data_IF_550679620594
#
_entry.id   IF_550679620594
#
_cell.length_a   1.000
_cell.length_b   1.000
_cell.length_c   1.000
_cell.angle_alpha   90.00
_cell.angle_beta   90.00
_cell.angle_gamma   90.00
#
_symmetry.space_group_name_H-M   'P 1'
#
loop_
_entity.id
_entity.type
_entity.pdbx_description
1 polymer ?
#
# COMPACT_ATOMS: atom_id res chain seq x y z
N UNK A 1 4.82 5.81 27.59
CA UNK A 1 4.05 4.42 27.07
C UNK A 1 4.48 3.17 27.33
N UNK A 2 4.12 1.91 27.86
CA UNK A 2 5.17 0.96 28.42
C UNK A 2 5.57 0.34 27.19
N UNK A 3 6.84 -0.31 27.20
CA UNK A 3 7.66 -0.50 26.31
C UNK A 3 7.08 -2.23 26.44
N UNK A 4 6.31 -2.95 25.40
CA UNK A 4 6.47 -4.29 25.42
C UNK A 4 7.68 -4.58 25.22
N UNK A 5 8.18 -5.97 25.26
CA UNK A 5 9.49 -6.21 25.11
C UNK A 5 9.61 -6.88 23.46
N UNK A 6 10.14 -6.44 22.68
CA UNK A 6 9.80 -6.88 21.29
C UNK A 6 11.23 -7.87 21.09
N UNK A 7 10.91 -9.04 21.12
CA UNK A 7 11.73 -10.21 20.47
C UNK A 7 12.46 -9.84 19.49
N UNK A 8 13.23 -8.97 18.63
CA UNK A 8 14.25 -9.00 17.67
C UNK A 8 14.98 -10.16 17.69
N UNK A 9 14.75 -11.34 16.98
CA UNK A 9 15.78 -12.37 16.52
C UNK A 9 15.87 -12.47 15.27
N UNK A 10 16.65 -12.01 14.60
CA UNK A 10 17.36 -12.21 13.61
C UNK A 10 17.15 -14.16 12.82
N UNK A 11 16.44 -13.89 11.97
CA UNK A 11 15.82 -15.53 11.45
C UNK A 11 17.26 -15.60 10.34
N UNK A 12 17.94 -17.11 10.69
CA UNK A 12 18.57 -17.37 9.27
C UNK A 12 17.97 -17.64 8.63
N UNK A 13 17.75 -17.76 7.47
CA UNK A 13 16.99 -18.29 6.37
C UNK A 13 17.82 -19.92 6.04
N UNK A 14 16.69 -20.64 6.39
CA UNK A 14 16.71 -22.37 5.53
C UNK A 14 15.14 -22.73 5.23
N UNK A 15 15.35 -22.91 3.89
CA UNK A 15 14.55 -23.30 2.76
C UNK A 15 13.34 -24.23 2.84
N UNK A 16 12.26 -24.34 1.80
CA UNK A 16 11.84 -25.29 1.48
C UNK A 16 10.75 -25.73 1.84
N UNK A 17 9.28 -25.52 1.25
CA UNK A 17 8.17 -26.97 0.60
C UNK A 17 7.25 -25.97 -0.31
N UNK A 18 7.52 -26.55 -0.96
CA UNK A 18 6.16 -26.00 -2.58
C UNK A 18 4.95 -26.84 -2.08
N UNK A 19 3.94 -26.50 -2.48
CA UNK A 19 2.84 -27.04 -2.45
C UNK A 19 2.28 -26.32 -3.29
N UNK A 20 1.69 -27.19 -4.73
CA UNK A 20 0.71 -26.93 -6.12
C UNK A 20 -0.76 -26.90 -5.87
N UNK A 21 -1.27 -26.22 -5.42
CA UNK A 21 -2.63 -26.31 -5.40
C UNK A 21 -3.26 -25.56 -6.55
N UNK A 22 -3.80 -26.51 -7.45
CA UNK A 22 -4.16 -25.64 -8.81
C UNK A 22 -5.99 -25.90 -8.49
N UNK A 23 -6.10 -24.66 -8.13
CA UNK A 23 -7.54 -23.98 -8.24
C UNK A 23 -8.01 -23.63 -9.31
N UNK A 24 -9.73 -24.53 -9.52
CA UNK A 24 -9.80 -23.93 -11.02
C UNK A 24 -10.80 -23.27 -10.87
N UNK A 25 -10.87 -21.84 -11.38
CA UNK A 25 -11.95 -20.57 -10.75
C UNK A 25 -12.67 -20.96 -12.32
N UNK A 26 -14.28 -20.83 -12.37
CA UNK A 26 -15.31 -20.94 -12.97
C UNK A 26 -14.99 -19.83 -14.22
N UNK A 27 -15.54 -20.34 -15.87
CA UNK A 27 -14.78 -19.39 -16.58
C UNK A 27 -15.68 -18.27 -16.83
N UNK A 28 -16.05 -17.06 -16.16
CA UNK A 28 -16.49 -15.58 -15.82
C UNK A 28 -15.31 -15.17 -15.65
N UNK A 29 -14.70 -14.39 -16.57
CA UNK A 29 -13.66 -13.27 -16.50
C UNK A 29 -14.48 -12.56 -15.22
N UNK A 30 -13.93 -12.36 -13.97
CA UNK A 30 -14.17 -11.53 -12.43
C UNK A 30 -13.63 -10.16 -13.24
N UNK A 31 -14.16 -9.21 -13.35
CA UNK A 31 -13.75 -7.74 -14.01
C UNK A 31 -13.29 -6.74 -12.45
N UNK A 32 -12.13 -7.47 -12.09
CA UNK A 32 -11.35 -6.86 -11.05
C UNK A 32 -11.34 -5.65 -11.11
N UNK A 33 -12.15 -4.45 -10.60
CA UNK A 33 -12.17 -2.91 -10.60
C UNK A 33 -10.86 -2.38 -10.18
N UNK A 34 -9.83 -2.29 -10.52
CA UNK A 34 -8.43 -1.36 -10.72
C UNK A 34 -7.14 -2.12 -11.15
N UNK A 35 -7.50 -3.10 -11.55
CA UNK A 35 -6.29 -4.61 -12.54
C UNK A 35 -6.01 -3.54 -13.57
N UNK A 36 -4.29 -4.04 -14.11
CA UNK A 36 -3.95 -3.21 -15.41
C UNK A 36 -4.48 -3.89 -16.61
N UNK A 37 -5.49 -4.32 -16.41
CA UNK A 37 -6.15 -5.50 -17.61
C UNK A 37 -7.95 -5.07 -17.52
N UNK A 38 -8.55 -4.11 -16.72
CA UNK A 38 -9.58 -3.44 -16.78
C UNK A 38 -9.83 -2.85 -18.01
N UNK A 39 -11.14 -3.17 -18.82
CA UNK A 39 -12.01 -3.06 -20.09
C UNK A 39 -12.49 -1.93 -19.45
N UNK A 40 -12.39 -0.66 -20.27
CA UNK A 40 -13.26 0.25 -20.31
C UNK A 40 -14.03 0.64 -21.29
N UNK A 41 -15.57 0.50 -21.23
CA UNK A 41 -16.81 0.81 -22.05
C UNK A 41 -16.47 2.28 -22.42
N UNK A 42 -15.75 2.71 -23.72
CA UNK A 42 -15.83 4.15 -24.54
C UNK A 42 -16.77 4.46 -25.41
N UNK A 43 -17.35 5.65 -25.47
CA UNK A 43 -18.54 5.65 -26.68
C UNK A 43 -17.29 6.26 -27.89
N UNK A 44 -17.49 5.97 -28.94
CA UNK A 44 -16.59 6.05 -30.01
C UNK A 44 -17.56 6.05 -31.44
N UNK A 45 -17.95 7.62 -31.85
CA UNK A 45 -18.63 7.63 -32.92
C UNK A 45 -20.37 7.01 -32.93
N UNK A 46 -20.84 7.48 -31.90
CA UNK A 46 -22.09 6.89 -31.77
C UNK A 46 -22.63 5.30 -31.02
N UNK A 47 -21.02 4.80 -30.90
CA UNK A 47 -21.17 3.37 -30.11
C UNK A 47 -20.33 3.11 -29.49
N UNK A 48 -21.02 2.36 -28.11
CA UNK A 48 -20.29 2.15 -27.21
C UNK A 48 -19.00 0.71 -27.49
N UNK A 49 -17.70 0.63 -27.26
CA UNK A 49 -16.71 0.04 -27.67
C UNK A 49 -15.75 -0.16 -26.35
N UNK A 50 -15.91 -1.46 -25.71
CA UNK A 50 -14.80 -2.19 -24.95
C UNK A 50 -13.13 -1.78 -24.93
N UNK A 51 -12.87 -0.83 -24.64
CA UNK A 51 -10.89 -0.59 -24.88
C UNK A 51 -10.17 -1.04 -23.45
N UNK A 52 -9.51 -2.01 -24.10
CA UNK A 52 -8.20 -2.28 -22.99
C UNK A 52 -7.14 -1.35 -23.41
N UNK A 53 -6.53 -1.16 -22.38
CA UNK A 53 -5.13 -0.43 -22.73
C UNK A 53 -4.03 -1.55 -22.91
N UNK A 54 -4.66 -3.42 -23.16
CA UNK A 54 -3.34 -4.10 -23.59
C UNK A 54 -3.77 -4.13 -25.02
N UNK A 55 -4.83 -3.83 -25.30
CA UNK A 55 -5.39 -3.65 -26.98
C UNK A 55 -5.34 -2.66 -27.47
N UNK A 56 -5.05 -1.04 -27.33
CA UNK A 56 -4.42 -0.25 -27.98
C UNK A 56 -3.06 -0.81 -28.80
N UNK A 57 -2.91 -0.57 -30.03
CA UNK A 57 -2.03 -1.15 -31.27
C UNK A 57 -0.87 -1.28 -30.36
N UNK A 58 -0.20 -2.23 -30.94
CA UNK A 58 1.37 -2.76 -31.07
C UNK A 58 2.26 -1.91 -30.58
N UNK A 59 2.57 -0.48 -30.64
CA UNK A 59 3.12 0.40 -30.93
C UNK A 59 3.54 1.31 -30.04
N UNK A 60 2.41 1.35 -28.63
CA UNK A 60 2.69 1.49 -27.23
C UNK A 60 2.88 1.22 -26.20
N UNK A 61 3.36 0.04 -26.84
CA UNK A 61 3.84 -1.33 -25.05
C UNK A 61 5.05 -0.37 -24.61
N UNK A 62 4.51 -0.25 -23.11
CA UNK A 62 5.23 -0.16 -21.99
C UNK A 62 6.10 -1.17 -21.48
N UNK A 63 7.51 -0.82 -22.59
CA UNK A 63 8.21 -2.06 -21.93
C UNK A 63 8.92 -1.54 -20.85
N UNK A 64 8.67 -2.18 -19.70
CA UNK A 64 9.42 -2.26 -18.58
C UNK A 64 11.12 -2.55 -18.92
N UNK A 65 12.02 -1.48 -18.81
CA UNK A 65 13.53 -1.83 -18.95
C UNK A 65 13.84 -2.49 -17.99
N UNK A 66 15.43 -2.62 -17.96
CA UNK A 66 15.92 -3.28 -16.80
C UNK A 66 15.36 -2.39 -15.36
N UNK A 67 14.84 -3.01 -14.49
CA UNK A 67 14.22 -2.49 -13.18
C UNK A 67 15.82 -1.76 -12.57
N UNK A 68 15.96 -0.82 -12.39
CA UNK A 68 17.12 0.38 -11.52
C UNK A 68 16.41 0.32 -10.24
N UNK A 69 17.25 0.29 -9.55
CA UNK A 69 16.87 0.07 -8.35
C UNK A 69 17.21 2.50 -7.90
N UNK A 70 16.40 3.20 -7.86
CA UNK A 70 16.48 4.30 -8.02
C UNK A 70 17.14 5.13 -6.62
N UNK A 71 15.91 4.21 -5.79
CA UNK A 71 15.90 4.62 -3.99
C UNK A 71 16.09 3.14 -3.43
N UNK A 72 17.06 3.93 -2.59
CA UNK A 72 17.57 2.48 -1.39
C UNK A 72 15.91 2.71 -0.84
N UNK A 73 15.80 0.91 -0.59
CA UNK A 73 14.56 0.64 0.01
C UNK A 73 13.81 1.79 1.40
N UNK A 74 13.29 2.45 0.99
CA UNK A 74 12.94 3.66 2.20
C UNK A 74 11.71 2.96 3.42
N UNK A 75 11.61 1.77 3.22
CA UNK A 75 10.95 1.15 4.51
C UNK A 75 12.01 0.07 4.97
N UNK A 76 11.81 0.55 6.61
CA UNK A 76 12.70 -0.99 7.42
C UNK A 76 11.94 -1.70 6.70
N UNK A 77 12.86 -3.23 6.65
CA UNK A 77 11.95 -4.59 6.28
C UNK A 77 10.96 -4.75 7.62
N UNK A 78 9.77 -4.67 6.70
CA UNK A 78 8.73 -5.13 7.97
C UNK A 78 9.31 -6.10 8.96
N UNK A 79 9.41 -6.27 9.88
CA UNK A 79 10.17 -6.80 11.39
C UNK A 79 8.77 -7.74 11.40
N UNK A 80 8.77 -9.04 10.78
CA UNK A 80 7.64 -9.41 10.80
C UNK A 80 8.23 -10.45 12.24
N UNK A 81 7.52 -9.90 12.86
CA UNK A 81 7.88 -11.04 14.38
C UNK A 81 8.00 -12.36 14.47
N UNK A 82 8.99 -13.02 13.95
CA UNK A 82 8.61 -14.60 13.91
C UNK A 82 8.26 -15.66 14.94
N UNK A 83 7.89 -14.86 16.02
CA UNK A 83 7.30 -15.58 17.37
C UNK A 83 5.95 -16.17 16.77
N UNK A 84 5.64 -17.25 16.93
CA UNK A 84 3.83 -17.86 16.99
C UNK A 84 2.64 -17.05 17.99
N UNK A 85 1.49 -17.67 17.61
CA UNK A 85 0.73 -17.00 18.66
C UNK A 85 1.18 -17.30 19.98
N UNK A 86 1.32 -18.74 19.80
CA UNK A 86 1.52 -19.61 21.06
C UNK A 86 2.74 -19.21 21.67
N UNK A 87 3.83 -18.87 21.27
CA UNK A 87 5.17 -17.93 21.87
C UNK A 87 4.88 -17.14 22.30
N UNK A 88 4.38 -16.18 22.08
CA UNK A 88 3.49 -14.57 22.22
C UNK A 88 2.61 -14.79 23.39
N UNK A 89 1.73 -15.45 23.48
CA UNK A 89 0.68 -15.65 24.52
C UNK A 89 1.80 -16.16 25.71
N UNK A 90 2.25 -16.90 25.48
CA UNK A 90 3.57 -17.36 26.68
C UNK A 90 4.38 -16.73 27.11
N UNK A 91 5.06 -15.64 26.25
CA UNK A 91 6.23 -14.56 26.83
C UNK A 91 4.66 -13.69 27.65
N UNK A 92 4.17 -13.35 26.62
CA UNK A 92 3.03 -12.15 27.78
C UNK A 92 2.51 -12.70 29.09
N UNK A 93 1.86 -14.18 29.18
CA UNK A 93 1.77 -14.96 30.54
C UNK A 93 2.27 -14.73 31.51
N UNK A 94 3.41 -14.92 31.25
CA UNK A 94 5.20 -14.88 31.87
C UNK A 94 5.20 -13.41 32.27
N UNK A 95 5.73 -12.49 31.16
CA UNK A 95 5.23 -11.38 31.73
C UNK A 95 3.75 -10.84 32.67
N UNK A 96 2.97 -10.92 33.00
CA UNK A 96 1.85 -10.73 33.45
C UNK A 96 2.25 -11.67 34.90
N UNK A 97 2.72 -13.05 35.18
CA UNK A 97 2.71 -13.03 36.13
C UNK A 97 3.75 -12.20 37.14
N UNK A 98 5.00 -11.98 36.33
CA UNK A 98 6.04 -11.40 36.95
C UNK A 98 5.58 -9.91 37.66
N UNK A 99 4.33 -9.14 36.98
CA UNK A 99 4.18 -8.24 37.55
C UNK A 99 3.09 -8.08 38.45
N UNK A 100 2.18 -9.13 38.08
CA UNK A 100 0.75 -9.24 38.67
C UNK A 100 1.05 -10.66 38.97
N UNK A 101 1.59 -11.16 40.66
CA UNK A 101 1.39 -13.03 40.87
C UNK A 101 0.57 -13.23 41.22
N UNK A 102 -0.45 -12.31 41.78
CA UNK A 102 -1.84 -12.59 42.30
C UNK A 102 -2.70 -12.56 41.75
N UNK A 103 -2.50 -12.70 40.16
CA UNK A 103 -3.39 -13.15 38.98
C UNK A 103 -2.92 -14.49 38.33
N UNK A 104 -3.85 -14.86 38.59
CA UNK A 104 -3.24 -16.27 37.77
C UNK A 104 -3.88 -16.55 36.13
N UNK A 105 -3.42 -15.93 35.49
CA UNK A 105 -3.94 -15.63 34.49
C UNK A 105 -3.30 -17.16 33.30
N UNK A 106 -4.43 -17.93 32.70
CA UNK A 106 -3.79 -18.97 31.91
C UNK A 106 -3.20 -18.32 30.94
N UNK A 107 -2.16 -18.81 30.08
CA UNK A 107 -1.67 -18.59 28.98
C UNK A 107 -2.54 -19.32 27.72
N UNK A 108 -3.07 -20.22 27.96
CA UNK A 108 -4.60 -20.37 26.89
C UNK A 108 -5.48 -19.32 26.78
N UNK A 109 -5.82 -18.26 27.80
CA UNK A 109 -6.74 -17.14 27.78
C UNK A 109 -6.15 -16.27 26.71
N UNK A 110 -4.81 -15.92 26.87
CA UNK A 110 -4.05 -14.97 26.48
C UNK A 110 -3.65 -15.47 24.68
N UNK A 111 -3.45 -16.87 24.56
CA UNK A 111 -3.40 -17.36 23.25
C UNK A 111 -4.67 -17.24 22.65
N UNK A 112 -6.30 -17.34 23.13
CA UNK A 112 -7.71 -16.97 22.32
C UNK A 112 -7.76 -15.66 22.57
N UNK A 113 -7.54 -14.47 22.66
CA UNK A 113 -7.38 -12.85 23.04
C UNK A 113 -6.52 -13.06 21.63
N UNK A 114 -5.14 -12.95 21.78
CA UNK A 114 -4.46 -12.97 20.41
C UNK A 114 -5.04 -13.16 18.96
N UNK A 115 -5.69 -14.74 19.19
CA UNK A 115 -5.63 -15.30 18.01
C UNK A 115 -7.22 -14.46 17.31
N UNK A 116 -8.04 -14.02 18.33
CA UNK A 116 -9.12 -13.62 18.05
C UNK A 116 -9.14 -11.96 17.59
N UNK A 117 -7.68 -11.34 18.28
CA UNK A 117 -7.68 -9.77 17.49
C UNK A 117 -7.13 -9.58 16.37
N UNK A 118 -5.75 -11.12 16.28
CA UNK A 118 -5.24 -11.60 15.37
C UNK A 118 -6.18 -11.71 13.57
N UNK A 119 -7.47 -12.33 13.81
CA UNK A 119 -8.24 -12.33 12.89
C UNK A 119 -9.04 -11.27 12.89
N UNK A 120 -9.57 -10.88 13.67
CA UNK A 120 -9.94 -9.11 13.87
C UNK A 120 -9.64 -8.38 12.52
N UNK A 121 -7.68 -8.54 12.97
CA UNK A 121 -7.12 -7.96 12.22
C UNK A 121 -6.36 -8.13 10.79
N UNK A 122 -6.66 -9.27 10.49
CA UNK A 122 -6.78 -9.75 9.54
C UNK A 122 -7.56 -9.36 8.63
N UNK A 123 -9.02 -9.32 8.84
CA UNK A 123 -9.68 -9.42 8.48
C UNK A 123 -10.12 -7.76 8.07
N UNK A 124 -9.66 -6.59 9.33
CA UNK A 124 -9.55 -5.26 8.90
C UNK A 124 -8.64 -5.49 7.79
N UNK A 125 -7.05 -5.63 7.90
CA UNK A 125 -6.31 -5.54 6.65
C UNK A 125 -6.49 -6.19 5.34
N UNK A 126 -7.53 -6.92 5.14
CA UNK A 126 -8.62 -7.70 3.94
C UNK A 126 -9.12 -6.28 3.24
N UNK A 127 -9.37 -5.85 3.71
CA UNK A 127 -9.73 -4.83 3.08
C UNK A 127 -10.02 -2.87 3.86
N UNK A 128 -9.19 -2.21 3.92
CA UNK A 128 -9.32 -0.87 4.70
C UNK A 128 -9.85 0.14 3.56
N UNK A 129 -11.42 0.10 3.25
CA UNK A 129 -11.83 1.16 2.90
C UNK A 129 -11.27 2.68 2.62
N UNK A 130 -10.59 2.71 4.00
CA UNK A 130 -9.55 4.04 3.91
C UNK A 130 -8.42 4.08 3.07
N UNK A 131 -7.96 3.49 2.62
CA UNK A 131 -6.56 3.10 2.48
C UNK A 131 -6.99 3.03 1.12
N UNK A 132 -6.70 4.63 0.79
CA UNK A 132 -6.88 4.59 -1.15
C UNK A 132 -5.17 4.84 -1.71
N UNK A 133 -5.09 5.19 -2.97
CA UNK A 133 -3.52 5.07 -3.82
C UNK A 133 -2.46 6.31 -3.46
N UNK A 134 -1.84 5.35 -2.93
CA UNK A 134 -0.45 6.62 -2.50
C UNK A 134 0.49 7.35 -3.64
N UNK A 135 -0.25 6.79 -4.96
CA UNK A 135 0.41 6.70 -6.34
C UNK A 135 0.00 7.41 -7.35
N UNK A 136 0.08 8.58 -7.62
CA UNK A 136 -1.20 9.05 -8.79
C UNK A 136 -0.10 10.40 -9.88
N UNK A 137 -0.71 9.54 -10.95
CA UNK A 137 -0.18 10.58 -12.09
C UNK A 137 -0.96 11.75 -12.48
N UNK A 138 -0.79 12.96 -12.43
CA UNK A 138 -0.89 14.17 -12.17
C UNK A 138 -0.66 14.56 -13.81
N UNK A 139 -1.83 14.90 -14.57
CA UNK A 139 -1.18 15.08 -16.41
C UNK A 139 -1.11 17.00 -16.50
N UNK A 140 -0.08 17.40 -16.80
CA UNK A 140 0.30 18.52 -17.23
C UNK A 140 -0.58 19.31 -18.16
N UNK A 141 -0.79 20.71 -18.31
CA UNK A 141 -2.02 21.31 -18.73
C UNK A 141 -0.59 21.58 -20.57
N UNK A 142 -1.34 21.11 -21.34
CA UNK A 142 -0.52 21.18 -22.92
C UNK A 142 0.77 21.26 -23.23
N UNK A 143 1.53 21.79 -22.57
CA UNK A 143 2.73 22.26 -22.59
C UNK A 143 3.32 21.92 -21.59
N UNK A 144 2.91 21.77 -20.21
CA UNK A 144 3.45 21.62 -19.51
C UNK A 144 3.47 19.93 -19.03
N UNK A 145 5.00 19.85 -18.47
CA UNK A 145 4.89 17.93 -18.45
C UNK A 145 4.30 17.33 -17.43
N UNK A 146 3.69 15.98 -17.49
CA UNK A 146 2.97 15.19 -16.50
C UNK A 146 4.04 15.37 -15.18
N UNK A 147 3.48 15.06 -14.26
CA UNK A 147 3.92 14.62 -13.17
C UNK A 147 3.85 13.12 -12.26
N UNK A 148 4.41 12.49 -11.25
CA UNK A 148 4.10 11.83 -10.41
C UNK A 148 4.32 11.90 -9.54
N UNK A 149 3.30 11.79 -8.50
CA UNK A 149 3.07 12.30 -6.68
C UNK A 149 2.93 10.91 -6.13
N UNK A 150 3.62 10.70 -5.34
CA UNK A 150 3.72 9.74 -4.78
C UNK A 150 4.15 10.09 -2.49
N UNK A 151 3.51 9.30 -2.25
CA UNK A 151 4.08 9.29 -0.47
C UNK A 151 5.18 8.40 -0.56
N UNK A 152 6.25 8.46 0.31
CA UNK A 152 8.01 8.68 0.41
C UNK A 152 8.24 8.55 1.83
N UNK A 153 9.22 8.27 2.42
CA UNK A 153 9.82 8.39 3.67
C UNK A 153 9.29 6.46 4.24
N UNK A 154 9.84 6.34 5.54
CA UNK A 154 9.53 5.38 6.30
C UNK A 154 8.40 5.63 7.06
N UNK A 155 7.78 6.37 7.51
CA UNK A 155 6.42 7.07 7.88
C UNK A 155 5.43 7.21 6.84
N UNK A 156 6.04 7.13 5.15
CA UNK A 156 4.48 7.40 4.58
C UNK A 156 4.10 9.05 4.59
N UNK A 157 4.67 10.02 5.54
CA UNK A 157 4.62 11.06 6.09
C UNK A 157 4.98 12.16 4.76
N UNK A 158 5.83 11.78 4.18
CA UNK A 158 6.61 12.83 3.13
C UNK A 158 5.71 12.42 1.70
N UNK A 159 5.11 13.76 1.25
CA UNK A 159 4.87 13.66 -0.58
C UNK A 159 6.07 14.12 -1.20
N UNK A 160 5.77 13.13 -2.10
CA UNK A 160 7.07 13.45 -3.22
C UNK A 160 6.20 13.93 -4.84
N UNK A 161 6.78 15.12 -5.79
CA UNK A 161 6.08 15.15 -6.78
C UNK A 161 7.39 15.08 -7.87
N UNK A 162 7.42 14.57 -8.83
CA UNK A 162 8.54 14.12 -9.12
C UNK A 162 8.29 14.23 -11.58
N UNK A 163 9.08 15.05 -11.84
CA UNK A 163 8.15 14.93 -13.18
C UNK A 163 8.68 14.16 -14.66
N UNK A 164 7.53 14.03 -14.86
CA UNK A 164 7.80 13.24 -16.00
C UNK A 164 7.72 14.00 -17.75
N UNK A 165 9.49 13.77 -17.69
CA UNK A 165 9.56 14.29 -19.00
C UNK A 165 9.60 13.41 -20.37
N UNK A 166 9.43 14.41 -21.70
CA UNK A 166 9.42 13.65 -23.31
C UNK A 166 10.91 13.99 -23.72
N UNK A 167 11.50 12.84 -23.61
CA UNK A 167 12.65 12.76 -23.81
C UNK A 167 13.07 12.38 -25.05
N UNK A 168 12.72 12.57 -27.03
CA UNK A 168 12.76 11.95 -28.00
C UNK A 168 11.81 10.91 -28.02
N UNK A 169 10.56 11.44 -27.67
CA UNK A 169 9.08 10.76 -27.79
C UNK A 169 9.07 9.38 -26.91
N UNK A 170 9.52 9.44 -25.89
CA UNK A 170 9.88 8.57 -24.27
C UNK A 170 9.37 9.37 -22.99
N UNK A 171 8.31 9.04 -22.56
CA UNK A 171 8.24 9.42 -21.44
C UNK A 171 9.48 9.08 -19.96
N UNK A 172 10.27 10.01 -20.38
CA UNK A 172 11.14 9.56 -18.83
C UNK A 172 10.42 10.02 -17.36
N UNK A 173 10.65 9.09 -16.80
CA UNK A 173 10.79 9.51 -15.18
C UNK A 173 12.29 10.55 -14.13
N UNK A 174 12.00 11.24 -14.22
CA UNK A 174 13.00 12.18 -13.51
C UNK A 174 12.78 12.82 -11.85
N UNK A 175 13.64 11.22 -11.45
CA UNK A 175 13.17 10.95 -9.45
C UNK A 175 13.71 12.25 -8.81
N UNK A 176 13.01 12.92 -8.35
CA UNK A 176 13.44 13.43 -7.02
C UNK A 176 13.25 13.08 -5.45
N UNK A 177 14.45 12.97 -4.81
CA UNK A 177 14.91 12.57 -3.92
C UNK A 177 14.43 13.78 -2.56
N UNK A 178 14.18 14.72 -2.75
CA UNK A 178 14.03 15.67 -1.66
C UNK A 178 12.44 15.47 -1.56
N UNK A 179 11.60 15.32 -0.62
CA UNK A 179 10.25 15.47 -0.53
C UNK A 179 9.64 16.92 -1.07
N UNK A 180 8.13 17.40 -1.24
CA UNK A 180 7.85 18.26 -1.97
C UNK A 180 6.93 18.89 -0.61
N UNK A 181 6.52 18.18 0.15
CA UNK A 181 6.54 18.30 1.53
C UNK A 181 6.09 17.32 2.71
N UNK A 182 6.34 17.60 3.83
CA UNK A 182 6.24 16.65 5.06
C UNK A 182 4.92 16.84 5.77
N UNK A 183 4.56 16.09 5.91
CA UNK A 183 2.70 15.57 7.16
C UNK A 183 3.31 15.23 8.44
N UNK A 184 2.30 15.88 9.78
CA UNK A 184 2.05 15.14 10.78
C UNK A 184 1.67 13.69 10.96
N UNK A 185 1.54 13.12 9.75
CA UNK A 185 0.52 11.96 9.71
C UNK A 185 1.04 11.49 8.22
N UNK A 186 0.89 10.03 8.54
CA UNK A 186 0.77 8.80 7.14
C UNK A 186 -0.22 9.58 6.59
N UNK A 187 0.27 9.40 5.08
CA UNK A 187 -0.60 9.38 4.09
C UNK A 187 -1.22 8.14 3.71
N UNK A 188 -2.53 8.46 3.56
CA UNK A 188 -3.51 7.18 3.23
C UNK A 188 -3.72 6.86 1.85
N UNK A 189 -3.88 8.42 1.03
CA UNK A 189 -4.63 8.67 -0.23
C UNK A 189 -4.21 9.78 -1.18
N UNK A 190 -3.56 9.84 -1.99
CA UNK A 190 -3.47 10.65 -3.16
C UNK A 190 -4.31 11.12 -4.15
N UNK A 191 -5.32 12.08 -4.29
CA UNK A 191 -6.29 12.08 -5.03
C UNK A 191 -6.51 13.43 -5.96
N UNK A 192 -5.99 13.62 -7.71
CA UNK A 192 -5.91 14.58 -8.10
C UNK A 192 -7.18 14.58 -8.87
N UNK A 193 -7.82 16.01 -8.51
CA UNK A 193 -9.37 15.99 -9.01
C UNK A 193 -9.30 16.16 -10.88
N UNK A 194 -9.93 15.52 -11.28
CA UNK A 194 -10.09 15.35 -12.89
C UNK A 194 -10.65 16.86 -12.88
N UNK A 195 -10.15 18.14 -13.92
CA UNK A 195 -10.45 18.98 -14.05
C UNK A 195 -11.50 19.62 -14.86
N UNK A 196 -12.03 20.50 -14.79
CA UNK A 196 -13.30 20.40 -15.52
C UNK A 196 -13.23 22.86 -16.30
N UNK A 197 -12.08 23.39 -15.64
CA UNK A 197 -11.45 24.79 -15.82
C UNK A 197 -10.42 25.48 -15.82
N UNK A 198 -9.42 25.67 -16.28
CA UNK A 198 -8.33 26.32 -16.19
C UNK A 198 -6.90 26.14 -14.98
N UNK A 199 -8.07 26.32 -13.74
CA UNK A 199 -6.73 25.84 -12.33
C UNK A 199 -6.80 24.02 -11.60
N UNK A 200 -5.77 23.85 -11.66
CA UNK A 200 -5.81 22.46 -11.00
C UNK A 200 -5.01 22.44 -9.54
N UNK A 201 -6.33 21.86 -8.96
CA UNK A 201 -5.91 21.93 -7.28
C UNK A 201 -5.71 20.90 -6.72
N UNK A 202 -4.35 19.89 -6.11
CA UNK A 202 -3.97 19.08 -5.84
C UNK A 202 -4.97 18.78 -4.23
N UNK A 203 -5.98 18.21 -3.83
CA UNK A 203 -6.92 18.22 -2.68
C UNK A 203 -6.35 16.74 -2.37
N UNK A 204 -5.70 17.17 -0.83
CA UNK A 204 -5.42 15.89 -0.03
C UNK A 204 -6.14 16.00 0.92
N UNK A 205 -6.83 14.31 0.84
CA UNK A 205 -7.60 14.91 2.00
C UNK A 205 -7.35 13.52 3.01
N UNK A 206 -7.43 14.76 4.67
CA UNK A 206 -6.94 13.95 5.98
C UNK A 206 -8.17 13.49 6.19
N UNK A 207 -8.03 12.23 7.42
CA UNK A 207 -9.21 12.18 8.07
C UNK A 207 -8.46 12.69 9.45
N UNK A 208 -8.78 13.58 10.07
CA UNK A 208 -8.03 13.97 11.92
C UNK A 208 -9.48 12.83 12.37
N UNK A 209 -9.12 11.93 13.00
CA UNK A 209 -9.92 11.10 14.17
C UNK A 209 -9.73 12.67 15.53
N UNK A 210 -9.94 13.08 15.58
CA UNK A 210 -10.92 14.08 17.09
C UNK A 210 -11.37 12.54 17.99
N UNK A 211 -10.68 12.16 18.66
CA UNK A 211 -11.47 11.50 19.82
C UNK A 211 -11.21 12.42 20.65
N UNK A 212 -13.04 13.28 21.07
CA UNK A 212 -13.12 14.22 22.13
C UNK A 212 -13.41 12.45 22.79
N UNK A 213 -12.64 12.67 23.95
CA UNK A 213 -13.45 12.07 25.53
C UNK A 213 -13.46 13.37 26.17
N UNK A 214 -14.98 13.38 26.64
CA UNK A 214 -15.16 13.77 27.30
C UNK A 214 -15.67 12.72 29.02
#
# INVERSE_FOLDING_TARGET
MEFWPKTVRRADETSNRKKKDKEKSSGYPLLESGRLEAVNLVETNGRFQWTSPLLASSKDQLQAEKSIKVFPSTRPPLQTSYTTVSQNAEQSANFLRTYYPDMDIAADLVREELSANDAIMRERNRYDPLQGNLLEVCPGLSSEPAFLVFAMGESGCDLNVSPLVSVKDKLCFRPNATPLRSFSTPLQQIVSSPFIGRSKNIVLHRHSHSNSCS
#
